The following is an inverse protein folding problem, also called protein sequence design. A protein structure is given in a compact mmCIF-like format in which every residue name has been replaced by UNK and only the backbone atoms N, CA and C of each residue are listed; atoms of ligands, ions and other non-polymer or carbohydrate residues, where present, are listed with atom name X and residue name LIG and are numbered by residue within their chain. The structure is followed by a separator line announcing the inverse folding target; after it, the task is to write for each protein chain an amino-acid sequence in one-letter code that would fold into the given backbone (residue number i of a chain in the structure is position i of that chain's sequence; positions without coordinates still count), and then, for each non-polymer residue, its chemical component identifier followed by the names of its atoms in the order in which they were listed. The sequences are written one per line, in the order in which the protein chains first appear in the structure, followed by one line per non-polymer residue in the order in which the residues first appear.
data_IF_178950916013
#
_entry.id   IF_178950916013
#
_cell.length_a   1.000
_cell.length_b   1.000
_cell.length_c   1.000
_cell.angle_alpha   90.00
_cell.angle_beta   90.00
_cell.angle_gamma   90.00
#
_symmetry.space_group_name_H-M   'P 1'
#
loop_
_entity.id
_entity.type
_entity.pdbx_description
1 polymer ?
#
# COMPACT_ATOMS: atom_id res chain seq x y z
N UNK A 1 -14.48 62.33 5.58
CA UNK A 1 -12.81 61.37 6.09
C UNK A 1 -13.22 60.70 5.26
N UNK A 2 -11.95 60.76 3.97
CA UNK A 2 -11.87 60.09 2.59
C UNK A 2 -10.78 58.80 3.17
N UNK A 3 -10.00 59.09 3.87
CA UNK A 3 -8.87 58.39 4.18
C UNK A 3 -9.03 56.37 4.77
N UNK A 4 -10.18 56.57 5.63
CA UNK A 4 -10.89 55.40 5.83
C UNK A 4 -10.87 54.16 5.34
N UNK A 5 -11.85 54.80 4.26
CA UNK A 5 -12.61 53.55 3.34
C UNK A 5 -11.47 52.86 2.17
N UNK A 6 -10.03 53.70 1.97
CA UNK A 6 -8.94 52.97 1.40
C UNK A 6 -8.08 52.30 1.79
N UNK A 7 -7.88 52.66 3.52
CA UNK A 7 -7.36 51.19 4.38
C UNK A 7 -7.95 50.16 4.36
N UNK A 8 -9.89 49.92 4.73
CA UNK A 8 -10.43 49.06 4.75
C UNK A 8 -10.19 48.04 3.57
N UNK A 9 -10.18 48.90 1.92
CA UNK A 9 -10.10 48.22 1.38
C UNK A 9 -8.86 47.71 0.93
N UNK A 10 -7.49 48.36 1.36
CA UNK A 10 -6.43 47.62 1.73
C UNK A 10 -5.89 46.78 2.10
N UNK A 11 -6.74 46.86 3.67
CA UNK A 11 -6.44 45.51 4.62
C UNK A 11 -7.18 43.92 3.72
N UNK A 12 -8.69 44.81 3.42
CA UNK A 12 -9.57 43.06 3.07
C UNK A 12 -8.75 42.31 1.66
N UNK A 13 -8.00 43.40 0.91
CA UNK A 13 -7.33 42.67 -0.13
C UNK A 13 -5.79 42.44 0.40
N UNK A 14 -5.64 42.59 1.28
CA UNK A 14 -4.40 41.75 2.03
C UNK A 14 -4.96 40.56 2.58
N UNK A 15 -5.83 40.55 3.31
CA UNK A 15 -6.52 39.34 3.98
C UNK A 15 -6.75 38.36 3.28
N UNK A 16 -7.17 38.90 2.10
CA UNK A 16 -8.06 38.05 0.90
C UNK A 16 -6.62 37.60 0.15
N UNK A 17 -5.34 37.72 -0.51
CA UNK A 17 -4.05 37.51 -0.62
C UNK A 17 -3.53 36.65 0.45
N UNK A 18 -3.44 36.86 1.18
CA UNK A 18 -2.51 35.63 2.72
C UNK A 18 -3.35 34.53 3.15
N UNK A 19 -5.07 34.51 2.23
CA UNK A 19 -5.53 33.44 2.35
C UNK A 19 -5.39 32.53 1.45
N UNK A 20 -5.81 33.27 0.03
CA UNK A 20 -5.07 32.59 -1.29
C UNK A 20 -4.07 32.20 -1.22
N UNK A 21 -2.90 32.61 -0.61
CA UNK A 21 -1.97 32.11 -0.98
C UNK A 21 -1.43 30.70 0.07
N UNK A 22 -1.63 31.36 1.98
CA UNK A 22 -2.06 30.35 2.26
C UNK A 22 -2.90 28.80 2.41
N UNK A 23 -3.87 29.07 1.60
CA UNK A 23 -4.51 27.63 1.01
C UNK A 23 -3.79 27.42 -0.11
N UNK A 24 -3.41 27.96 -1.54
CA UNK A 24 -2.77 27.58 -2.22
C UNK A 24 -1.34 26.40 -1.73
N UNK A 25 -0.63 27.27 -1.00
CA UNK A 25 0.98 26.51 -0.33
C UNK A 25 0.32 25.32 0.46
N UNK A 26 -1.19 25.47 1.35
CA UNK A 26 -1.29 24.20 2.24
C UNK A 26 -1.49 22.76 0.96
N UNK A 27 -2.00 23.49 0.04
CA UNK A 27 -2.45 22.25 -1.20
C UNK A 27 -1.04 21.65 -1.62
N UNK A 28 0.03 23.13 -2.36
CA UNK A 28 0.56 22.11 -2.99
C UNK A 28 2.02 22.03 -2.57
N UNK A 29 2.04 22.49 -1.54
CA UNK A 29 3.63 22.35 -0.42
C UNK A 29 3.78 20.74 -0.05
N UNK A 30 2.56 19.50 0.42
CA UNK A 30 2.61 18.45 1.03
C UNK A 30 3.29 17.40 -0.22
N UNK A 31 2.86 18.10 -1.51
CA UNK A 31 2.75 17.38 -2.80
C UNK A 31 4.06 17.47 -3.41
N UNK A 32 4.91 18.37 -2.88
CA UNK A 32 6.81 18.38 -3.13
C UNK A 32 7.53 17.61 -2.11
N UNK A 33 6.74 17.23 -1.24
CA UNK A 33 7.37 16.18 -0.03
C UNK A 33 7.18 14.65 -1.07
N UNK A 34 6.69 14.61 -1.34
CA UNK A 34 5.88 13.06 -2.18
C UNK A 34 6.74 13.02 -3.72
N UNK A 35 6.31 13.82 -4.06
CA UNK A 35 7.38 13.22 -5.37
C UNK A 35 8.79 13.18 -5.53
N UNK A 36 8.75 12.54 -6.40
CA UNK A 36 10.08 11.37 -6.47
C UNK A 36 10.05 10.28 -5.49
N UNK A 37 9.57 10.17 -4.36
CA UNK A 37 9.00 9.18 -3.42
C UNK A 37 8.34 7.71 -4.34
N UNK A 38 8.79 6.73 -4.51
CA UNK A 38 8.23 5.80 -4.66
C UNK A 38 7.31 4.95 -3.42
N UNK A 39 6.53 4.40 -3.87
CA UNK A 39 5.86 3.53 -2.28
C UNK A 39 6.38 2.32 -2.38
N UNK A 40 7.61 2.73 -1.12
CA UNK A 40 7.99 1.20 -0.41
C UNK A 40 6.81 0.28 -0.25
N UNK A 41 6.99 -0.79 -0.34
CA UNK A 41 5.92 -2.17 -0.49
C UNK A 41 6.40 -2.63 0.84
N UNK A 42 8.05 -2.99 1.65
CA UNK A 42 8.86 -3.30 2.45
C UNK A 42 8.90 -1.73 3.69
N UNK A 43 8.71 -2.30 4.73
CA UNK A 43 8.27 -1.51 5.87
C UNK A 43 9.77 -1.12 6.35
N UNK A 44 10.98 -1.71 5.57
CA UNK A 44 12.22 -1.40 6.03
C UNK A 44 12.87 -0.54 4.93
N UNK A 45 13.28 0.65 5.17
CA UNK A 45 14.05 1.12 4.38
C UNK A 45 15.38 0.95 3.94
N UNK A 46 15.92 0.16 4.50
CA UNK A 46 17.15 -0.52 4.20
C UNK A 46 18.02 -0.79 2.63
N UNK A 47 18.06 -0.27 1.57
CA UNK A 47 18.59 -1.02 0.61
C UNK A 47 18.80 -2.16 0.07
N UNK A 48 19.13 -2.91 1.42
CA UNK A 48 19.48 -4.55 1.02
C UNK A 48 18.15 -5.66 1.45
N UNK A 49 17.05 -4.58 1.63
CA UNK A 49 15.84 -5.16 2.29
C UNK A 49 14.57 -5.04 1.45
N UNK A 50 14.66 -4.39 0.54
CA UNK A 50 13.79 -4.15 -0.76
C UNK A 50 13.50 -5.52 -1.78
N UNK A 51 13.71 -6.66 -0.90
CA UNK A 51 13.75 -8.03 -1.73
C UNK A 51 12.48 -8.51 -2.53
N UNK A 52 11.21 -7.96 -1.40
CA UNK A 52 9.72 -7.91 -2.05
C UNK A 52 9.38 -6.91 -3.16
N UNK A 53 10.07 -5.76 -3.40
CA UNK A 53 9.49 -4.47 -4.10
C UNK A 53 10.44 -4.81 -4.98
N UNK A 54 11.74 -5.57 -5.16
CA UNK A 54 12.53 -5.89 -6.54
C UNK A 54 11.86 -6.96 -7.20
N UNK A 55 11.14 -8.06 -5.97
CA UNK A 55 10.22 -9.07 -7.11
C UNK A 55 8.85 -8.39 -7.68
N UNK A 56 8.23 -7.66 -6.72
CA UNK A 56 7.45 -6.91 -7.20
C UNK A 56 7.67 -6.28 -9.09
N UNK A 57 8.46 -5.58 -9.02
CA UNK A 57 9.16 -4.56 -10.06
C UNK A 57 9.66 -5.98 -11.11
N UNK A 58 10.75 -6.95 -10.84
CA UNK A 58 10.70 -7.97 -12.06
C UNK A 58 9.49 -8.35 -12.65
N UNK A 59 8.05 -8.42 -11.36
CA UNK A 59 6.70 -9.33 -12.13
C UNK A 59 5.74 -8.66 -12.48
N UNK A 60 6.23 -7.11 -12.55
CA UNK A 60 5.40 -6.18 -13.47
C UNK A 60 6.15 -5.98 -14.53
N UNK A 61 7.32 -5.90 -14.64
CA UNK A 61 8.20 -6.30 -15.85
C UNK A 61 7.94 -7.50 -17.07
N UNK A 62 7.04 -8.18 -16.32
CA UNK A 62 6.51 -9.74 -17.02
C UNK A 62 5.36 -9.24 -17.22
N UNK A 63 4.05 -8.05 -17.39
CA UNK A 63 3.41 -7.61 -17.32
C UNK A 63 2.30 -8.51 -16.26
N UNK A 64 2.63 -8.71 -14.89
CA UNK A 64 2.05 -9.60 -14.03
C UNK A 64 1.76 -7.93 -13.27
N UNK A 65 0.03 -8.09 -12.73
CA UNK A 65 -0.84 -7.23 -11.83
C UNK A 65 -0.30 -7.65 -10.41
N UNK A 66 0.24 -6.93 -10.02
CA UNK A 66 0.95 -7.36 -8.39
C UNK A 66 -0.13 -6.25 -7.47
N UNK A 67 -0.18 -6.78 -6.40
CA UNK A 67 -1.24 -6.30 -5.27
C UNK A 67 -0.75 -6.90 -4.72
N UNK A 68 -0.67 -5.90 -3.27
CA UNK A 68 -0.71 -6.29 -1.54
C UNK A 68 -2.01 -5.96 -1.04
N UNK A 69 -1.78 -7.11 -0.35
CA UNK A 69 -2.76 -7.08 1.07
C UNK A 69 -2.25 -7.11 2.28
N UNK A 70 -2.26 -6.08 3.28
CA UNK A 70 -1.62 -6.22 4.75
C UNK A 70 -3.00 -7.15 5.29
N UNK A 71 -3.86 -7.60 4.58
CA UNK A 71 -4.98 -8.36 5.59
C UNK A 71 -4.52 -9.92 5.56
N UNK A 72 -5.25 -10.54 6.68
CA UNK A 72 -5.36 -11.86 6.80
C UNK A 72 -5.91 -12.83 5.69
N UNK A 73 -5.25 -13.91 5.32
CA UNK A 73 -5.49 -14.78 4.50
C UNK A 73 -6.71 -14.77 4.00
N UNK A 74 -7.72 -14.84 5.23
CA UNK A 74 -8.85 -14.61 4.64
C UNK A 74 -9.96 -14.61 3.35
N UNK A 75 -9.01 -12.80 3.27
CA UNK A 75 -9.45 -12.57 2.34
C UNK A 75 -9.52 -13.18 0.64
N UNK A 76 -8.24 -14.58 0.24
CA UNK A 76 -8.71 -15.10 -0.57
C UNK A 76 -9.60 -15.80 -1.30
N UNK A 77 -10.48 -15.78 -0.62
CA UNK A 77 -12.10 -16.38 -0.99
C UNK A 77 -12.65 -15.18 -2.10
N UNK A 78 -12.34 -14.03 -1.75
CA UNK A 78 -12.86 -12.96 -2.43
C UNK A 78 -12.06 -12.91 -3.71
N UNK A 79 -11.60 -13.50 -4.48
CA UNK A 79 -10.70 -13.26 -5.79
C UNK A 79 -11.46 -13.64 -7.15
N UNK A 80 -11.97 -12.98 -8.03
CA UNK A 80 -12.91 -13.15 -9.26
C UNK A 80 -11.83 -14.63 -9.71
N UNK A 81 -10.77 -14.70 -10.28
CA UNK A 81 -10.45 -15.83 -10.98
C UNK A 81 -9.02 -15.83 -10.47
N UNK A 82 -9.04 -17.27 -9.27
CA UNK A 82 -8.02 -17.30 -8.53
C UNK A 82 -7.05 -18.50 -9.44
N UNK A 83 -8.06 -19.19 -10.35
CA UNK A 83 -7.28 -20.29 -11.11
C UNK A 83 -5.67 -19.12 -11.99
N UNK A 84 -5.96 -17.74 -11.97
CA UNK A 84 -4.90 -17.02 -12.66
C UNK A 84 -3.98 -16.41 -11.96
N UNK A 85 -4.52 -16.34 -10.48
CA UNK A 85 -3.66 -15.66 -9.62
C UNK A 85 -2.86 -16.50 -8.79
N UNK A 86 -1.72 -16.05 -8.35
CA UNK A 86 -0.47 -16.38 -7.34
C UNK A 86 -0.73 -15.75 -5.71
N UNK A 87 -0.70 -16.33 -5.09
CA UNK A 87 -0.82 -15.56 -3.53
C UNK A 87 0.70 -16.03 -2.91
N UNK A 88 1.18 -15.03 -3.01
CA UNK A 88 2.74 -14.75 -2.11
C UNK A 88 2.63 -14.68 -0.34
N UNK A 89 2.76 -15.25 0.19
CA UNK A 89 3.06 -15.15 1.44
C UNK A 89 4.04 -14.90 2.07
N UNK A 90 5.09 -13.61 2.07
CA UNK A 90 6.08 -13.71 2.77
C UNK A 90 6.32 -12.92 4.46
N UNK A 91 7.51 -13.86 4.82
CA UNK A 91 7.40 -13.01 6.34
C UNK A 91 6.78 -12.45 7.25
N UNK A 92 5.56 -14.00 7.64
CA UNK A 92 3.86 -13.71 8.84
C UNK A 92 5.01 -13.56 9.65
N UNK A 93 4.30 -11.83 9.90
CA UNK A 93 4.29 -11.66 11.93
C UNK A 93 3.77 -12.52 12.70
N UNK A 94 2.87 -13.32 12.53
CA UNK A 94 2.49 -13.98 13.40
C UNK A 94 2.03 -15.83 12.70
N UNK A 95 2.33 -16.81 13.61
CA UNK A 95 1.84 -18.18 13.10
C UNK A 95 -0.22 -17.97 12.27
N UNK A 96 0.35 -18.80 10.88
CA UNK A 96 -0.82 -18.97 10.42
C UNK A 96 -2.08 -19.91 10.93
N UNK A 97 -3.34 -18.89 11.14
CA UNK A 97 -4.25 -19.67 11.92
C UNK A 97 -4.87 -21.28 11.33
N UNK A 98 -5.52 -21.97 11.83
CA UNK A 98 -6.39 -23.21 11.50
C UNK A 98 -7.29 -22.78 10.28
N UNK A 99 -8.39 -21.32 11.04
CA UNK A 99 -9.18 -20.93 9.91
C UNK A 99 -8.57 -20.48 8.38
N UNK A 100 -7.32 -19.79 8.29
CA UNK A 100 -6.68 -19.56 7.70
C UNK A 100 -6.09 -20.05 6.60
N UNK A 101 -5.84 -21.21 7.46
CA UNK A 101 -5.20 -22.18 6.72
C UNK A 101 -5.55 -23.12 5.60
N UNK A 102 -7.36 -23.03 6.74
CA UNK A 102 -8.40 -23.95 5.63
C UNK A 102 -9.19 -23.33 4.56
N UNK A 103 -8.39 -21.56 4.48
CA UNK A 103 -9.18 -21.06 3.69
C UNK A 103 -8.08 -20.90 2.58
N UNK A 104 -6.86 -20.82 2.63
CA UNK A 104 -5.55 -20.82 1.73
C UNK A 104 -5.96 -22.41 1.01
N UNK A 105 -6.02 -23.69 1.68
CA UNK A 105 -6.32 -24.63 1.25
C UNK A 105 -7.30 -25.00 0.48
N UNK A 106 -8.71 -24.37 0.33
CA UNK A 106 -9.93 -24.00 -0.46
C UNK A 106 -9.40 -23.38 -1.55
N UNK A 107 -8.90 -22.35 -1.32
CA UNK A 107 -8.23 -21.42 -2.72
C UNK A 107 -7.52 -22.34 -3.40
N UNK A 108 -6.48 -23.18 -2.81
CA UNK A 108 -5.30 -24.28 -4.20
C UNK A 108 -6.20 -25.37 -4.21
N UNK A 109 -7.16 -26.27 -3.72
CA UNK A 109 -7.97 -27.21 -3.92
C UNK A 109 -9.14 -27.16 -4.78
N UNK A 110 -9.84 -26.14 -4.33
CA UNK A 110 -10.81 -26.00 -5.01
C UNK A 110 -11.15 -24.95 -6.15
N UNK A 111 -10.28 -24.04 -6.10
CA UNK A 111 -10.40 -22.83 -6.92
C UNK A 111 -9.72 -23.09 -7.72
N UNK A 112 -8.13 -23.91 -7.62
CA UNK A 112 -6.99 -24.06 -8.31
C UNK A 112 -6.21 -23.07 -8.30
N UNK A 113 -5.83 -21.89 -7.30
CA UNK A 113 -5.22 -20.66 -7.14
C UNK A 113 -3.89 -21.45 -6.85
N UNK A 114 -3.06 -20.77 -7.14
CA UNK A 114 -1.44 -21.20 -6.98
C UNK A 114 -0.82 -20.47 -5.37
N UNK A 115 -0.21 -20.96 -4.70
CA UNK A 115 0.73 -20.41 -3.34
C UNK A 115 1.25 -20.78 -3.12
N UNK A 116 2.28 -19.32 -2.30
CA UNK A 116 3.73 -19.97 -2.27
C UNK A 116 3.91 -19.07 -0.81
N UNK A 117 4.37 -19.54 -0.05
CA UNK A 117 4.42 -19.73 1.71
C UNK A 117 5.86 -18.96 1.82
N UNK A 118 6.58 -18.27 2.09
CA UNK A 118 8.07 -17.86 2.37
C UNK A 118 8.24 -17.44 4.09
N UNK A 119 8.60 -18.38 5.24
CA UNK A 119 8.47 -18.05 6.11
C UNK A 119 9.62 -18.30 7.29
N UNK A 120 10.16 -18.29 8.00
CA UNK A 120 10.89 -18.46 9.27
C UNK A 120 10.44 -19.34 9.80
N UNK A 121 10.72 -21.16 9.77
CA UNK A 121 10.17 -21.90 10.55
C UNK A 121 9.17 -22.27 11.49
N UNK A 122 8.59 -21.33 12.47
CA UNK A 122 7.39 -21.29 13.23
C UNK A 122 6.34 -20.77 13.00
N UNK A 123 6.49 -19.99 12.02
CA UNK A 123 4.78 -19.44 11.36
C UNK A 123 4.15 -20.16 10.19
N UNK A 124 4.66 -21.18 9.56
CA UNK A 124 4.08 -21.55 8.54
C UNK A 124 3.92 -23.06 8.64
N UNK A 125 4.40 -23.76 9.88
CA UNK A 125 4.03 -25.08 10.32
C UNK A 125 2.79 -25.90 9.99
N UNK A 126 1.86 -25.35 10.26
CA UNK A 126 0.31 -25.45 10.38
C UNK A 126 0.07 -25.30 8.73
N UNK A 127 0.68 -24.82 7.97
CA UNK A 127 0.45 -24.79 6.62
C UNK A 127 1.11 -25.75 5.57
N UNK A 128 1.96 -26.59 6.19
CA UNK A 128 2.66 -27.76 5.76
C UNK A 128 2.51 -28.98 6.19
N UNK A 129 1.51 -29.52 7.09
CA UNK A 129 1.13 -30.66 6.94
C UNK A 129 -0.18 -30.66 7.06
#
# INVERSE_FOLDING_TARGET
MPGEVNSEVRFNKSVFYSLVITASLLLVMPMFFVVGKETAYSAYEQSELFQVSDMRDSLVDEEYLVANTMSTPMLVNDWKDPHRSLLAIIGPEKPIDETEADEVFKFVTEKGGKVIVASDNTNANRLAN
#
